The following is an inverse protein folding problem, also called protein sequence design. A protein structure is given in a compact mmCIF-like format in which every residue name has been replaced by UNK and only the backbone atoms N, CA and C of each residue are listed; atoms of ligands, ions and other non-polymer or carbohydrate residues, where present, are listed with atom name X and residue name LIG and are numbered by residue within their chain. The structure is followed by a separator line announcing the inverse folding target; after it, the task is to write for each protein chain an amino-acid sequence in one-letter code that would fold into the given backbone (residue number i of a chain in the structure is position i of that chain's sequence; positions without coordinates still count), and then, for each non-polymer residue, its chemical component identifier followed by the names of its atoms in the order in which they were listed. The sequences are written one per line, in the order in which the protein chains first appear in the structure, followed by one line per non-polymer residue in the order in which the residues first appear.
data_IF_561675070174
#
_entry.id   IF_561675070174
#
_cell.length_a   1.000
_cell.length_b   1.000
_cell.length_c   1.000
_cell.angle_alpha   90.00
_cell.angle_beta   90.00
_cell.angle_gamma   90.00
#
_symmetry.space_group_name_H-M   'P 1'
#
loop_
_entity.id
_entity.type
_entity.pdbx_description
1 polymer ?
#
# COMPACT_ATOMS: atom_id res chain seq x y z
N UNK A 1 0.69 -10.06 -54.52
CA UNK A 1 1.36 -9.03 -53.66
C UNK A 1 0.82 -8.79 -52.34
N UNK A 2 1.21 -9.23 -51.46
CA UNK A 2 0.87 -9.58 -49.87
C UNK A 2 1.43 -8.28 -49.60
N UNK A 3 -0.12 -7.68 -48.93
CA UNK A 3 0.01 -6.21 -47.95
C UNK A 3 0.31 -6.33 -46.57
N UNK A 4 1.23 -6.61 -46.09
CA UNK A 4 1.16 -6.86 -44.58
C UNK A 4 0.88 -5.64 -44.42
N UNK A 5 -0.30 -5.46 -43.54
CA UNK A 5 -0.44 -4.80 -43.37
C UNK A 5 0.35 -4.04 -41.91
N UNK A 6 0.20 -2.78 -41.79
CA UNK A 6 1.82 -1.45 -41.03
C UNK A 6 1.44 -2.28 -39.49
N UNK A 7 -0.21 -2.46 -39.10
CA UNK A 7 -0.29 -2.97 -37.69
C UNK A 7 0.71 -4.43 -37.26
N UNK A 8 0.72 -5.20 -38.45
CA UNK A 8 1.51 -6.46 -37.76
C UNK A 8 3.04 -6.01 -37.38
N UNK A 9 3.30 -5.09 -38.95
CA UNK A 9 5.17 -4.87 -38.86
C UNK A 9 5.16 -4.13 -36.99
N UNK A 10 4.73 -3.26 -36.37
CA UNK A 10 4.50 -2.63 -34.93
C UNK A 10 4.52 -3.47 -34.46
N UNK A 11 3.20 -4.53 -34.38
CA UNK A 11 3.52 -6.00 -33.32
C UNK A 11 4.68 -6.25 -32.88
N UNK A 12 5.61 -6.32 -34.05
CA UNK A 12 6.75 -7.03 -33.50
C UNK A 12 7.83 -6.31 -32.73
N UNK A 13 7.60 -4.73 -33.24
CA UNK A 13 8.73 -4.40 -32.52
C UNK A 13 8.42 -3.75 -31.17
N UNK A 14 6.98 -3.93 -30.55
CA UNK A 14 6.32 -3.62 -29.20
C UNK A 14 6.25 -4.76 -28.48
N UNK A 15 6.37 -6.03 -28.54
CA UNK A 15 5.97 -7.19 -28.11
C UNK A 15 4.69 -6.83 -26.84
N UNK A 16 3.77 -6.19 -27.98
CA UNK A 16 2.30 -6.16 -27.43
C UNK A 16 1.33 -7.35 -27.47
N UNK A 17 1.66 -8.37 -26.47
CA UNK A 17 0.42 -9.51 -26.64
C UNK A 17 -0.95 -9.24 -26.62
N UNK A 18 -0.99 -9.34 -27.78
CA UNK A 18 -2.67 -9.76 -28.08
C UNK A 18 -3.13 -10.13 -27.09
N UNK A 19 -3.95 -10.24 -26.27
CA UNK A 19 -5.10 -10.61 -25.22
C UNK A 19 -6.61 -11.51 -25.85
N UNK A 20 -6.49 -12.69 -25.87
CA UNK A 20 -7.74 -13.14 -26.52
C UNK A 20 -9.17 -12.85 -26.18
N UNK A 21 -9.88 -12.88 -26.15
CA UNK A 21 -11.45 -12.25 -26.10
C UNK A 21 -11.68 -13.58 -25.29
N UNK A 22 -12.41 -13.87 -24.14
CA UNK A 22 -13.32 -15.14 -23.85
C UNK A 22 -15.00 -14.60 -24.09
N UNK A 23 -15.27 -15.17 -25.27
CA UNK A 23 -17.02 -15.04 -24.80
C UNK A 23 -17.29 -15.58 -23.90
N UNK A 24 -17.85 -14.96 -23.04
CA UNK A 24 -19.21 -15.83 -22.22
C UNK A 24 -20.40 -16.60 -22.66
N UNK A 25 -20.06 -17.09 -22.63
CA UNK A 25 -22.04 -18.05 -23.02
C UNK A 25 -22.67 -18.24 -22.24
N UNK A 26 -24.06 -17.62 -21.58
CA UNK A 26 -24.79 -18.12 -20.65
C UNK A 26 -25.37 -19.36 -21.19
N UNK A 27 -26.14 -19.99 -20.77
CA UNK A 27 -27.24 -21.24 -21.38
C UNK A 27 -28.27 -20.75 -20.16
N UNK A 28 -29.36 -20.83 -20.48
CA UNK A 28 -30.59 -20.78 -19.96
C UNK A 28 -31.28 -21.96 -20.11
N UNK A 29 -31.39 -22.80 -19.11
CA UNK A 29 -32.43 -24.02 -19.07
C UNK A 29 -34.16 -23.60 -18.70
N UNK A 30 -34.79 -23.82 -19.54
CA UNK A 30 -36.09 -24.10 -19.74
C UNK A 30 -37.16 -24.55 -18.65
N UNK A 31 -38.58 -24.49 -18.65
CA UNK A 31 -39.41 -24.90 -17.80
C UNK A 31 -39.39 -26.55 -18.01
N UNK A 32 -40.48 -26.99 -17.03
CA UNK A 32 -40.68 -28.28 -16.29
C UNK A 32 -41.67 -28.28 -15.02
N UNK A 33 -43.02 -28.26 -16.23
CA UNK A 33 -44.11 -28.46 -14.97
C UNK A 33 -44.15 -29.84 -14.54
N UNK A 34 -44.32 -30.20 -13.14
CA UNK A 34 -44.92 -31.40 -12.55
C UNK A 34 -45.69 -30.98 -10.95
N UNK A 35 -47.09 -31.24 -11.31
CA UNK A 35 -48.57 -31.58 -10.34
C UNK A 35 -47.30 -32.29 -9.12
N UNK A 36 -47.96 -32.33 -7.80
CA UNK A 36 -48.95 -33.15 -6.93
C UNK A 36 -48.46 -33.13 -5.15
N UNK A 37 -49.26 -32.88 -4.59
CA UNK A 37 -49.63 -33.39 -3.02
C UNK A 37 -49.15 -32.24 -2.17
N UNK A 38 -49.87 -32.25 -1.29
CA UNK A 38 -49.44 -31.45 -0.25
C UNK A 38 -49.13 -33.10 0.86
N UNK A 39 -48.44 -32.21 1.63
CA UNK A 39 -47.98 -33.10 2.83
C UNK A 39 -47.57 -32.25 4.09
N UNK A 40 -48.86 -32.03 4.73
CA UNK A 40 -48.89 -31.41 6.19
C UNK A 40 -47.45 -32.04 7.33
N UNK A 41 -46.30 -30.98 7.56
CA UNK A 41 -45.22 -31.11 8.47
C UNK A 41 -45.56 -30.16 9.61
N UNK A 42 -46.37 -30.33 10.26
CA UNK A 42 -46.73 -29.34 11.63
C UNK A 42 -45.39 -29.38 12.18
N UNK A 43 -44.84 -28.08 12.43
CA UNK A 43 -44.12 -27.22 13.83
C UNK A 43 -43.05 -26.49 13.77
N UNK A 44 -43.30 -25.09 13.48
CA UNK A 44 -42.34 -24.45 13.46
C UNK A 44 -42.30 -23.89 15.20
N UNK A 45 -41.33 -24.41 15.47
CA UNK A 45 -41.28 -23.76 17.18
C UNK A 45 -39.25 -22.75 16.69
N UNK A 46 -40.41 -21.40 16.71
CA UNK A 46 -39.67 -20.23 16.47
C UNK A 46 -40.01 -19.27 17.71
N UNK A 47 -38.79 -19.64 18.83
CA UNK A 47 -39.30 -18.86 19.80
C UNK A 47 -38.91 -17.69 20.11
N UNK A 48 -39.62 -16.64 18.98
CA UNK A 48 -39.45 -15.04 18.43
C UNK A 48 -40.82 -14.82 18.45
N UNK A 49 -41.11 -13.26 19.29
CA UNK A 49 -42.61 -12.95 19.40
C UNK A 49 -42.64 -12.23 18.47
N UNK A 50 -43.29 -12.97 17.20
CA UNK A 50 -43.75 -12.28 15.94
C UNK A 50 -43.90 -10.52 16.29
N UNK A 51 -43.04 -9.59 16.10
CA UNK A 51 -43.16 -8.24 16.02
C UNK A 51 -44.52 -7.93 15.20
N UNK A 52 -44.80 -7.06 16.47
CA UNK A 52 -46.19 -6.64 15.76
C UNK A 52 -46.51 -5.98 14.89
N UNK A 53 -47.00 -6.27 13.90
CA UNK A 53 -47.25 -5.55 12.63
C UNK A 53 -48.00 -4.19 12.95
N UNK A 54 -47.00 -3.03 13.32
CA UNK A 54 -47.65 -1.72 13.26
C UNK A 54 -48.10 -1.31 11.90
N UNK A 55 -49.66 -1.41 11.97
CA UNK A 55 -50.45 -0.78 10.89
C UNK A 55 -50.11 0.92 10.65
N UNK A 56 -49.41 0.54 9.69
CA UNK A 56 -49.66 2.32 8.55
C UNK A 56 -48.23 3.30 8.98
N UNK A 57 -47.36 2.48 9.65
CA UNK A 57 -45.95 3.39 10.15
C UNK A 57 -45.07 2.61 9.25
N UNK A 58 -44.23 3.33 8.35
CA UNK A 58 -42.18 2.83 7.33
C UNK A 58 -41.85 2.85 8.74
N UNK A 59 -41.12 1.70 8.88
CA UNK A 59 -40.00 1.74 10.20
C UNK A 59 -39.09 2.88 9.65
N UNK A 60 -38.94 3.68 10.99
CA UNK A 60 -37.62 4.66 10.81
C UNK A 60 -36.31 3.73 10.37
N UNK A 61 -35.77 3.45 9.24
CA UNK A 61 -34.56 3.48 8.64
C UNK A 61 -33.57 4.15 9.81
N UNK A 62 -32.82 3.32 10.16
CA UNK A 62 -31.74 4.08 11.15
C UNK A 62 -30.79 5.04 9.96
N UNK A 63 -30.35 6.31 9.93
CA UNK A 63 -29.83 7.21 9.61
C UNK A 63 -28.43 6.70 9.05
N UNK A 64 -27.94 6.05 10.27
CA UNK A 64 -26.39 5.46 10.32
C UNK A 64 -26.56 4.26 9.11
N UNK A 65 -27.68 3.61 8.93
CA UNK A 65 -28.07 2.36 8.05
C UNK A 65 -27.79 2.77 6.75
N UNK A 66 -28.43 3.76 6.84
CA UNK A 66 -28.86 4.95 5.28
C UNK A 66 -27.65 5.43 4.93
N UNK A 67 -27.02 6.06 6.04
CA UNK A 67 -25.55 6.71 5.11
C UNK A 67 -24.39 5.84 5.01
N UNK A 68 -24.40 4.74 5.46
CA UNK A 68 -23.53 3.24 5.48
C UNK A 68 -23.80 2.67 4.33
N UNK A 69 -25.53 2.40 3.58
CA UNK A 69 -25.45 2.22 2.30
C UNK A 69 -25.30 2.98 1.32
N UNK A 70 -25.39 4.22 1.74
CA UNK A 70 -25.17 5.60 0.66
C UNK A 70 -23.38 5.34 0.45
N UNK A 71 -22.76 5.33 1.16
CA UNK A 71 -21.21 5.26 0.90
C UNK A 71 -20.68 3.68 0.51
N UNK A 72 -21.76 3.03 0.74
CA UNK A 72 -21.44 1.47 -0.01
C UNK A 72 -21.78 1.49 -1.10
N UNK A 73 -22.87 1.80 -2.03
CA UNK A 73 -23.68 1.94 -3.16
C UNK A 73 -24.29 2.83 -3.68
N UNK A 74 -23.76 4.50 -3.68
CA UNK A 74 -23.74 5.32 -4.32
C UNK A 74 -22.56 5.91 -5.55
N UNK A 75 -22.76 4.44 -6.90
CA UNK A 75 -21.47 4.58 -7.48
C UNK A 75 -21.10 6.35 -8.28
N UNK A 76 -21.85 7.25 -7.61
CA UNK A 76 -21.92 8.36 -8.86
C UNK A 76 -21.29 9.74 -7.59
N UNK A 77 -20.92 9.14 -6.06
CA UNK A 77 -20.93 9.95 -5.46
C UNK A 77 -18.77 9.41 -4.47
N UNK A 78 -18.72 7.88 -4.88
CA UNK A 78 -17.59 7.47 -4.46
C UNK A 78 -16.48 6.87 -5.88
N UNK A 79 -17.17 6.93 -7.26
CA UNK A 79 -16.22 6.78 -8.38
C UNK A 79 -16.67 7.63 -9.78
N UNK A 80 -16.22 9.17 -9.43
CA UNK A 80 -16.33 9.97 -11.35
C UNK A 80 -16.44 9.10 -12.32
N UNK A 81 -17.60 9.89 -13.33
CA UNK A 81 -17.06 8.83 -14.36
C UNK A 81 -15.73 8.94 -15.16
N UNK A 82 -14.87 7.93 -15.52
CA UNK A 82 -13.71 8.27 -16.08
C UNK A 82 -13.23 9.48 -16.98
N UNK A 83 -12.08 9.78 -16.88
CA UNK A 83 -11.77 11.44 -16.98
C UNK A 83 -11.36 10.85 -19.08
N UNK A 84 -12.08 11.64 -19.72
CA UNK A 84 -11.87 12.29 -21.12
C UNK A 84 -11.07 13.12 -21.45
N UNK A 85 -9.87 12.22 -21.94
CA UNK A 85 -9.06 13.91 -22.46
C UNK A 85 -9.25 13.89 -24.41
N UNK A 86 -8.93 15.23 -24.40
CA UNK A 86 -8.63 15.46 -25.95
C UNK A 86 -7.17 14.78 -26.38
N UNK A 87 -6.70 14.84 -27.12
CA UNK A 87 -5.48 14.01 -28.27
C UNK A 87 -4.15 14.71 -27.36
N UNK A 88 -4.49 16.33 -27.49
CA UNK A 88 -3.03 16.79 -27.02
C UNK A 88 -3.08 16.81 -25.25
N UNK A 89 -3.45 16.50 -24.63
CA UNK A 89 -3.80 16.09 -23.23
C UNK A 89 -3.58 14.97 -22.74
N UNK A 90 -3.60 13.79 -23.69
CA UNK A 90 -3.49 12.57 -23.50
C UNK A 90 -2.17 12.06 -24.07
N UNK A 91 -1.83 13.08 -24.62
CA UNK A 91 -0.45 13.06 -25.09
C UNK A 91 1.04 13.64 -24.25
N UNK A 92 0.47 14.83 -23.83
CA UNK A 92 1.26 15.62 -22.36
C UNK A 92 0.91 14.79 -21.33
N UNK A 93 -0.05 14.00 -20.88
CA UNK A 93 -0.26 13.03 -19.71
C UNK A 93 0.56 11.73 -19.89
N UNK A 94 0.55 10.97 -21.05
CA UNK A 94 1.68 9.82 -21.38
C UNK A 94 3.30 10.44 -21.42
N UNK A 95 3.60 11.33 -21.85
CA UNK A 95 4.58 11.87 -21.68
C UNK A 95 5.15 12.39 -20.43
N UNK A 96 4.41 12.73 -19.30
CA UNK A 96 4.44 12.87 -17.61
C UNK A 96 5.11 11.50 -16.90
N UNK A 97 4.11 10.23 -17.77
CA UNK A 97 3.60 9.40 -16.88
C UNK A 97 5.15 8.27 -17.32
N UNK A 98 5.59 8.36 -18.54
CA UNK A 98 6.69 8.07 -19.31
C UNK A 98 7.97 8.60 -18.45
N UNK A 99 8.31 10.33 -18.26
CA UNK A 99 9.30 10.46 -17.90
C UNK A 99 8.89 10.35 -15.84
N UNK A 100 8.13 9.84 -15.49
CA UNK A 100 7.93 9.52 -14.31
C UNK A 100 8.31 8.40 -14.10
N UNK A 101 8.52 7.12 -14.52
CA UNK A 101 8.19 5.95 -14.46
C UNK A 101 9.64 5.70 -14.68
N UNK A 102 10.41 6.56 -15.70
CA UNK A 102 11.85 6.36 -16.35
C UNK A 102 12.51 6.76 -14.47
N UNK A 103 12.43 7.88 -14.21
CA UNK A 103 12.63 8.46 -12.82
C UNK A 103 12.63 7.49 -11.65
N UNK A 104 11.32 6.82 -11.55
CA UNK A 104 11.41 6.00 -10.86
C UNK A 104 12.20 5.02 -10.77
N UNK A 105 12.67 4.11 -11.86
CA UNK A 105 13.45 3.16 -12.40
C UNK A 105 14.88 3.57 -12.03
N UNK A 106 15.32 4.54 -12.24
CA UNK A 106 16.59 5.34 -12.12
C UNK A 106 16.84 5.33 -10.45
N UNK A 107 15.87 6.31 -9.64
CA UNK A 107 15.70 6.43 -7.84
C UNK A 107 16.39 5.07 -7.86
N UNK A 108 15.63 4.10 -8.04
CA UNK A 108 15.75 2.33 -7.56
C UNK A 108 16.82 1.78 -8.11
N UNK A 109 17.01 2.32 -9.04
CA UNK A 109 18.87 1.63 -9.78
C UNK A 109 19.95 2.23 -8.56
N UNK A 110 19.50 3.29 -8.44
CA UNK A 110 20.66 4.41 -7.53
C UNK A 110 20.66 3.97 -5.96
N UNK A 111 19.55 3.42 -5.53
CA UNK A 111 19.15 2.72 -4.06
C UNK A 111 19.82 1.70 -4.17
N UNK A 112 19.99 0.92 -5.25
CA UNK A 112 20.01 -0.34 -5.58
C UNK A 112 21.70 -0.74 -5.70
N UNK A 113 22.49 0.27 -6.28
CA UNK A 113 23.59 0.51 -6.63
C UNK A 113 24.58 1.07 -5.26
N UNK A 114 24.12 1.78 -4.23
CA UNK A 114 24.75 2.52 -2.92
C UNK A 114 23.94 1.49 -1.77
N UNK A 115 23.07 0.32 -1.78
CA UNK A 115 23.08 -1.02 -0.96
C UNK A 115 24.01 -1.85 -1.40
N UNK A 116 24.27 -1.94 -2.47
CA UNK A 116 25.46 -2.96 -3.00
C UNK A 116 27.14 -2.41 -2.95
N UNK A 117 26.71 -1.02 -3.28
CA UNK A 117 28.61 0.04 -2.32
C UNK A 117 28.68 -0.59 -0.98
N UNK A 118 27.10 -0.59 -0.25
CA UNK A 118 27.37 -0.59 1.31
C UNK A 118 27.93 -1.94 1.61
N UNK A 119 27.45 -2.92 1.27
CA UNK A 119 27.37 -4.44 1.34
C UNK A 119 28.78 -4.58 1.10
N UNK A 120 29.70 -4.14 -0.08
CA UNK A 120 30.93 -4.77 -0.25
C UNK A 120 31.61 -4.20 0.43
N UNK A 121 31.65 -3.01 0.74
CA UNK A 121 32.72 -2.11 1.58
C UNK A 121 32.11 -3.00 3.15
N UNK A 122 31.28 -3.54 3.76
CA UNK A 122 31.04 -4.20 5.03
C UNK A 122 31.30 -5.37 4.71
N UNK A 123 31.19 -6.11 3.72
CA UNK A 123 32.12 -7.74 2.77
C UNK A 123 33.63 -7.65 3.11
N UNK A 124 34.23 -6.41 2.69
CA UNK A 124 35.74 -6.25 2.43
C UNK A 124 36.65 -5.92 3.78
N UNK A 125 35.68 -5.10 4.64
CA UNK A 125 36.01 -5.32 6.01
C UNK A 125 35.94 -6.04 6.93
N UNK A 126 35.06 -7.23 6.80
CA UNK A 126 34.39 -8.59 7.76
C UNK A 126 36.00 -9.44 6.76
N UNK A 127 35.96 -9.53 5.84
CA UNK A 127 37.15 -10.35 5.18
C UNK A 127 38.72 -9.67 5.49
N UNK A 128 38.90 -9.05 5.52
CA UNK A 128 40.15 -7.92 6.70
C UNK A 128 40.38 -8.25 7.89
N UNK A 129 39.06 -8.51 9.27
CA UNK A 129 39.07 -8.95 10.20
C UNK A 129 38.97 -10.62 10.19
N UNK A 130 38.56 -11.08 9.16
CA UNK A 130 39.18 -12.37 9.12
C UNK A 130 40.40 -13.09 9.41
N UNK A 131 41.28 -12.50 8.09
CA UNK A 131 42.33 -12.67 7.73
C UNK A 131 43.41 -11.97 8.19
N UNK A 132 42.92 -10.42 8.10
CA UNK A 132 44.33 -9.53 8.38
C UNK A 132 44.43 -9.21 10.19
N UNK A 133 44.23 -9.42 10.78
CA UNK A 133 43.80 -8.89 12.03
C UNK A 133 44.69 -9.77 12.84
N UNK A 134 45.49 -10.52 12.51
CA UNK A 134 46.48 -11.27 13.47
C UNK A 134 45.45 -12.66 14.21
N UNK A 135 43.97 -12.50 14.37
CA UNK A 135 43.67 -13.01 15.99
C UNK A 135 42.92 -13.87 15.87
N UNK A 136 43.30 -15.03 14.50
CA UNK A 136 42.87 -15.75 14.21
C UNK A 136 41.18 -16.27 14.11
N UNK A 137 40.73 -15.32 13.80
CA UNK A 137 39.44 -14.40 13.56
C UNK A 137 38.93 -14.93 14.89
N UNK A 138 39.15 -14.46 15.58
CA UNK A 138 38.37 -14.20 17.02
C UNK A 138 37.47 -13.31 17.01
N UNK A 139 37.57 -11.64 16.57
CA UNK A 139 36.80 -10.54 16.36
C UNK A 139 35.56 -10.66 15.50
N UNK A 140 36.46 -11.91 14.08
CA UNK A 140 35.59 -11.83 13.50
C UNK A 140 34.08 -12.44 13.67
N UNK A 141 34.65 -13.67 14.79
CA UNK A 141 33.43 -14.65 14.68
C UNK A 141 32.40 -14.01 15.74
N UNK A 142 32.98 -12.61 16.94
CA UNK A 142 32.41 -11.80 17.54
C UNK A 142 31.44 -10.73 17.22
N UNK A 143 31.81 -10.48 16.02
CA UNK A 143 31.22 -9.36 14.92
C UNK A 143 30.01 -10.17 14.76
N UNK A 144 30.19 -11.49 14.00
CA UNK A 144 28.84 -11.99 13.71
C UNK A 144 27.98 -12.56 14.87
N UNK A 145 28.29 -12.65 15.76
CA UNK A 145 27.22 -12.66 16.84
C UNK A 145 25.86 -11.56 16.61
N UNK A 146 24.57 -12.18 16.94
CA UNK A 146 23.52 -11.17 16.23
C UNK A 146 22.63 -11.04 17.78
N UNK A 147 23.56 -10.72 18.63
CA UNK A 147 22.78 -10.68 19.93
C UNK A 147 22.11 -9.71 20.38
N UNK A 148 20.72 -9.31 20.57
CA UNK A 148 19.99 -8.67 20.65
C UNK A 148 19.45 -7.87 19.97
N UNK A 149 20.11 -8.21 18.58
CA UNK A 149 19.28 -7.81 17.54
C UNK A 149 18.24 -8.03 16.89
N UNK A 150 17.32 -9.16 17.00
CA UNK A 150 15.95 -9.33 17.13
C UNK A 150 15.43 -9.17 18.16
N UNK A 151 15.64 -8.83 19.33
CA UNK A 151 14.78 -8.54 20.84
C UNK A 151 14.18 -7.40 20.21
N UNK A 152 12.97 -7.65 21.67
CA UNK A 152 11.89 -6.42 21.61
C UNK A 152 12.79 -4.91 22.33
N UNK A 153 12.83 -3.95 21.82
CA UNK A 153 13.30 -2.66 22.60
C UNK A 153 13.04 -2.85 24.12
N UNK A 154 11.86 -3.24 24.70
CA UNK A 154 11.50 -3.15 26.17
C UNK A 154 12.57 -4.24 26.59
N UNK A 155 13.37 -4.88 25.97
CA UNK A 155 14.18 -5.78 26.47
C UNK A 155 15.88 -5.84 26.49
N UNK A 156 16.06 -4.46 26.13
CA UNK A 156 17.15 -4.17 26.19
C UNK A 156 18.04 -4.33 24.70
N UNK A 157 17.11 -4.53 23.26
CA UNK A 157 17.91 -4.59 21.97
C UNK A 157 17.03 -4.39 20.95
N UNK A 158 17.38 -4.36 19.96
CA UNK A 158 16.84 -4.01 18.66
C UNK A 158 17.43 -2.97 18.41
N UNK A 159 16.13 -1.55 17.04
CA UNK A 159 16.41 -0.26 17.29
C UNK A 159 15.96 0.27 17.83
N UNK A 160 16.24 1.29 18.73
CA UNK A 160 15.79 2.07 19.35
C UNK A 160 15.02 2.62 18.76
N UNK A 161 13.88 3.12 20.10
CA UNK A 161 12.42 3.94 18.84
C UNK A 161 12.74 5.54 18.72
N UNK A 162 13.20 5.98 19.51
CA UNK A 162 13.94 7.58 19.16
C UNK A 162 14.42 7.66 17.64
N UNK A 163 15.36 6.60 17.24
CA UNK A 163 15.74 6.62 15.23
C UNK A 163 14.46 6.10 14.64
N UNK A 164 13.38 5.83 14.88
CA UNK A 164 12.39 5.37 13.85
C UNK A 164 11.56 6.27 13.56
N UNK A 165 12.26 7.74 14.14
CA UNK A 165 11.36 8.69 13.45
C UNK A 165 11.24 9.37 11.87
N UNK A 166 9.95 9.46 11.23
CA UNK A 166 10.07 9.64 9.83
C UNK A 166 10.20 11.24 9.23
N UNK A 167 10.72 11.21 8.44
CA UNK A 167 11.51 12.13 8.35
C UNK A 167 9.98 13.41 7.60
N UNK A 168 10.59 14.34 8.44
CA UNK A 168 8.91 15.78 7.89
C UNK A 168 9.26 16.86 7.23
N UNK A 169 8.40 17.36 6.49
CA UNK A 169 8.56 17.93 5.31
C UNK A 169 8.90 19.52 6.05
N UNK A 170 8.96 19.92 7.27
CA UNK A 170 9.18 21.43 7.76
C UNK A 170 10.04 20.95 9.07
N UNK A 171 10.82 21.40 9.34
CA UNK A 171 11.72 21.32 11.03
C UNK A 171 10.76 22.20 12.34
N UNK A 172 10.93 21.46 13.29
CA UNK A 172 10.07 22.32 14.50
C UNK A 172 11.42 22.61 14.99
N UNK A 173 11.02 23.32 15.92
CA UNK A 173 11.95 24.24 17.11
C UNK A 173 11.86 23.39 18.18
N UNK A 174 13.06 22.78 19.24
CA UNK A 174 12.89 22.05 20.32
C UNK A 174 12.41 22.98 21.27
N UNK A 175 11.11 23.06 21.30
CA UNK A 175 10.42 24.26 21.78
C UNK A 175 9.05 24.79 21.86
N UNK A 176 8.45 23.89 21.61
CA UNK A 176 6.80 24.03 20.95
C UNK A 176 6.91 25.73 20.81
N UNK A 177 6.03 25.84 19.87
CA UNK A 177 5.07 26.99 19.66
C UNK A 177 3.98 27.47 20.85
N UNK A 178 4.80 28.61 21.43
CA UNK A 178 3.97 28.57 23.00
C UNK A 178 5.16 28.08 24.28
N UNK A 179 6.19 28.23 24.30
CA UNK A 179 7.18 28.22 25.21
C UNK A 179 7.24 29.96 25.37
N UNK A 180 6.67 30.74 26.20
CA UNK A 180 7.01 32.18 26.25
C UNK A 180 8.67 32.63 26.91
N UNK A 181 9.19 32.56 25.72
CA UNK A 181 10.97 33.05 25.93
C UNK A 181 10.50 34.41 25.51
N UNK A 182 10.30 35.13 25.79
CA UNK A 182 10.61 36.60 25.36
C UNK A 182 11.86 36.74 25.18
N UNK A 183 12.16 37.06 24.14
CA UNK A 183 13.45 37.18 23.44
C UNK A 183 14.00 37.25 22.14
N UNK A 184 13.74 38.33 21.29
CA UNK A 184 13.89 38.31 20.09
C UNK A 184 15.75 37.92 19.68
N UNK A 185 16.11 37.20 19.54
CA UNK A 185 17.42 36.28 19.60
C UNK A 185 17.31 34.77 19.79
N UNK A 186 16.75 34.11 20.87
CA UNK A 186 16.53 32.77 20.85
C UNK A 186 17.00 31.76 19.82
N UNK A 187 17.71 31.27 19.20
CA UNK A 187 17.63 30.54 18.19
C UNK A 187 16.93 29.42 18.20
N UNK A 188 16.35 29.54 17.57
CA UNK A 188 15.44 27.86 16.87
C UNK A 188 16.23 26.65 16.89
N UNK A 189 16.41 25.60 18.02
CA UNK A 189 17.19 24.67 17.76
C UNK A 189 16.24 23.41 17.53
N UNK A 190 17.26 23.32 16.24
CA UNK A 190 16.49 21.62 15.95
C UNK A 190 17.14 20.51 16.30
N UNK A 191 17.90 20.50 16.98
CA UNK A 191 18.57 19.29 17.64
C UNK A 191 18.71 19.56 19.55
N UNK A 192 18.46 18.65 20.27
CA UNK A 192 18.51 18.78 21.75
C UNK A 192 20.19 18.40 21.75
N UNK A 193 20.95 19.76 22.08
CA UNK A 193 21.91 19.56 22.48
C UNK A 193 21.91 19.42 24.33
N UNK A 194 21.50 19.50 24.65
CA UNK A 194 21.44 19.13 26.27
C UNK A 194 21.07 17.81 26.42
N UNK A 195 20.86 17.00 25.93
CA UNK A 195 20.47 15.34 25.68
C UNK A 195 21.43 14.63 27.15
N UNK A 196 21.13 14.38 28.27
CA UNK A 196 22.08 13.40 29.21
C UNK A 196 21.36 12.14 29.12
N UNK A 197 22.74 11.40 29.46
CA UNK A 197 22.26 9.92 29.66
C UNK A 197 22.30 9.68 30.60
#
# INVERSE_FOLDING_TARGET
MHGSSIRAALAKVFQISLRPTVRNAIAAPASSTSTSSARTSSASFSTSPPHAAKKGGKARVDRRITLIRFFLYHPTTLTPRPLRFSRNRYLRHWTIHRAWQLYRSKVRQQRQLELERQYNAMREANEELRVGAGDGGRLFRKAQMKTGVWSIPERGGGVPIEYARGMVEYMGSTGGLGSSGTGLGAKAKVWDEGWKR
#
